data_IF_799113042741
#
_entry.id   IF_799113042741
#
_cell.length_a   1.000
_cell.length_b   1.000
_cell.length_c   1.000
_cell.angle_alpha   90.00
_cell.angle_beta   90.00
_cell.angle_gamma   90.00
#
_symmetry.space_group_name_H-M   'P 1'
#
loop_
_entity.id
_entity.type
_entity.pdbx_description
1 polymer ?
#
# COMPACT_ATOMS: atom_id res chain seq x y z
N UNK A 1 -49.39 -45.05 -16.70
CA UNK A 1 -48.24 -44.81 -17.67
C UNK A 1 -47.99 -43.11 -16.96
N UNK A 2 -49.06 -41.77 -17.67
CA UNK A 2 -48.79 -40.87 -17.04
C UNK A 2 -48.10 -40.55 -15.43
N UNK A 3 -48.28 -41.37 -14.59
CA UNK A 3 -48.43 -40.52 -13.26
C UNK A 3 -46.89 -40.82 -12.83
N UNK A 4 -45.88 -42.16 -13.62
CA UNK A 4 -44.35 -42.53 -13.26
C UNK A 4 -43.34 -41.25 -14.16
N UNK A 5 -44.04 -41.25 -15.26
CA UNK A 5 -43.91 -39.87 -15.81
C UNK A 5 -43.22 -38.67 -15.09
N UNK A 6 -44.49 -38.01 -14.64
CA UNK A 6 -44.11 -36.67 -13.80
C UNK A 6 -43.41 -37.38 -12.73
N UNK A 7 -43.46 -38.30 -11.57
CA UNK A 7 -42.22 -38.41 -10.59
C UNK A 7 -41.33 -38.83 -11.15
N UNK A 8 -40.82 -39.05 -11.92
CA UNK A 8 -39.35 -38.88 -12.37
C UNK A 8 -39.19 -37.12 -13.11
N UNK A 9 -39.79 -37.00 -13.95
CA UNK A 9 -39.72 -35.21 -13.72
C UNK A 9 -39.59 -34.53 -12.55
N UNK A 10 -40.04 -34.98 -11.77
CA UNK A 10 -40.32 -33.71 -10.05
C UNK A 10 -38.52 -34.39 -9.34
N UNK A 11 -38.10 -35.65 -9.83
CA UNK A 11 -37.01 -35.98 -9.18
C UNK A 11 -35.79 -35.41 -10.03
N UNK A 12 -36.11 -35.94 -11.07
CA UNK A 12 -34.54 -34.48 -11.93
C UNK A 12 -34.84 -33.13 -11.74
N UNK A 13 -36.10 -32.76 -11.36
CA UNK A 13 -36.22 -31.36 -10.77
C UNK A 13 -35.49 -30.85 -9.82
N UNK A 14 -35.61 -31.55 -8.76
CA UNK A 14 -35.69 -31.73 -7.53
C UNK A 14 -33.92 -32.20 -7.21
N UNK A 15 -33.20 -32.27 -7.79
CA UNK A 15 -31.76 -32.73 -8.43
C UNK A 15 -30.63 -31.88 -8.70
N UNK A 16 -31.46 -31.23 -9.56
CA UNK A 16 -30.98 -30.16 -10.49
C UNK A 16 -31.37 -28.56 -9.42
N UNK A 17 -32.27 -28.43 -8.56
CA UNK A 17 -32.60 -27.42 -8.03
C UNK A 17 -31.09 -27.78 -6.61
N UNK A 18 -31.46 -29.03 -6.24
CA UNK A 18 -30.14 -29.00 -5.02
C UNK A 18 -28.45 -28.74 -5.86
N UNK A 19 -28.47 -29.09 -6.85
CA UNK A 19 -26.70 -28.79 -7.25
C UNK A 19 -26.85 -27.22 -7.85
N UNK A 20 -28.05 -26.58 -8.11
CA UNK A 20 -28.17 -25.09 -8.25
C UNK A 20 -27.62 -24.46 -6.70
N UNK A 21 -28.56 -24.99 -5.35
CA UNK A 21 -28.38 -24.72 -4.17
C UNK A 21 -27.05 -24.72 -3.93
N UNK A 22 -26.21 -25.98 -3.70
CA UNK A 22 -25.00 -26.17 -3.68
C UNK A 22 -24.02 -25.38 -4.21
N UNK A 23 -24.12 -25.18 -5.77
CA UNK A 23 -23.32 -24.09 -6.52
C UNK A 23 -23.46 -22.58 -6.06
N UNK A 24 -24.64 -22.09 -5.44
CA UNK A 24 -24.71 -21.11 -4.71
C UNK A 24 -24.10 -20.93 -3.66
N UNK A 25 -24.63 -21.97 -2.69
CA UNK A 25 -23.36 -22.06 -1.19
C UNK A 25 -22.29 -21.93 -1.34
N UNK A 26 -21.32 -22.63 -2.45
CA UNK A 26 -19.78 -22.76 -2.88
C UNK A 26 -19.55 -21.26 -3.17
N UNK A 27 -20.23 -20.49 -4.14
CA UNK A 27 -20.50 -19.48 -4.47
C UNK A 27 -20.27 -17.95 -3.08
N UNK A 28 -21.48 -18.60 -2.22
CA UNK A 28 -21.41 -17.42 -0.95
C UNK A 28 -20.11 -17.60 -0.37
N UNK A 29 -19.94 -19.05 0.20
CA UNK A 29 -18.58 -19.03 0.97
C UNK A 29 -17.35 -18.53 0.42
N UNK A 30 -17.15 -18.68 -0.78
CA UNK A 30 -16.07 -17.94 -1.48
C UNK A 30 -15.85 -16.65 -1.77
N UNK A 31 -17.12 -16.26 -1.98
CA UNK A 31 -17.43 -14.46 -1.84
C UNK A 31 -16.95 -13.78 -0.23
N UNK A 32 -17.49 -14.55 1.01
CA UNK A 32 -17.83 -14.61 2.28
C UNK A 32 -15.74 -14.48 2.39
N UNK A 33 -15.25 -15.44 2.32
CA UNK A 33 -14.09 -15.67 2.34
C UNK A 33 -13.08 -14.98 1.85
N UNK A 34 -13.08 -13.90 0.30
CA UNK A 34 -12.47 -12.70 -0.53
C UNK A 34 -12.63 -11.27 1.25
N UNK A 35 -14.38 -11.53 1.39
CA UNK A 35 -14.83 -10.22 2.04
C UNK A 35 -14.18 -10.08 3.56
N UNK A 36 -13.65 -11.31 4.15
CA UNK A 36 -13.08 -11.50 5.56
C UNK A 36 -11.69 -11.34 5.75
N UNK A 37 -11.56 -11.85 4.87
CA UNK A 37 -10.23 -12.30 4.66
C UNK A 37 -9.18 -11.60 4.01
N UNK A 38 -9.28 -11.26 2.68
CA UNK A 38 -8.71 -11.07 1.69
C UNK A 38 -9.04 -9.57 1.72
N UNK A 39 -10.24 -9.04 2.00
CA UNK A 39 -10.73 -7.38 1.87
C UNK A 39 -9.67 -6.53 2.25
N UNK A 40 -8.99 -6.61 3.44
CA UNK A 40 -7.65 -5.94 3.70
C UNK A 40 -6.66 -5.96 2.60
N UNK A 41 -6.10 -6.60 2.36
CA UNK A 41 -5.49 -6.93 0.64
C UNK A 41 -5.55 -6.39 -0.38
N UNK A 42 -6.98 -6.55 -0.56
CA UNK A 42 -7.71 -5.99 -1.85
C UNK A 42 -7.42 -4.30 -1.83
N UNK A 43 -7.98 -3.97 -0.71
CA UNK A 43 -8.63 -2.60 -0.25
C UNK A 43 -6.70 -1.54 -0.16
N UNK A 44 -5.63 -2.35 0.34
CA UNK A 44 -4.48 -1.88 -0.06
C UNK A 44 -4.06 -2.13 -0.36
N UNK A 45 -4.47 -2.84 -1.84
CA UNK A 45 -3.69 -3.25 -3.01
C UNK A 45 -3.19 -2.19 -3.62
N UNK A 46 -1.97 -1.65 -4.11
CA UNK A 46 -1.60 -0.74 -4.95
C UNK A 46 -1.92 -0.41 -6.36
N UNK A 47 -2.71 -1.55 -6.80
CA UNK A 47 -3.53 -1.09 -8.31
C UNK A 47 -4.90 -0.83 -7.69
N UNK A 48 -5.60 -0.32 -6.72
CA UNK A 48 -6.47 0.07 -6.43
C UNK A 48 -7.08 1.65 -6.46
N UNK A 49 -7.26 2.29 -7.65
CA UNK A 49 -7.38 3.78 -8.33
C UNK A 49 -7.92 4.40 -6.83
N UNK A 50 -9.53 4.09 -6.30
CA UNK A 50 -10.05 4.62 -5.19
C UNK A 50 -9.65 5.55 -4.34
N UNK A 51 -8.59 4.65 -3.98
CA UNK A 51 -7.85 4.89 -2.87
C UNK A 51 -6.61 6.76 -3.22
N UNK A 52 -6.46 6.14 -4.50
CA UNK A 52 -5.30 7.10 -4.72
C UNK A 52 -6.21 8.58 -5.16
N UNK A 53 -7.42 8.50 -5.32
CA UNK A 53 -7.91 9.90 -5.49
C UNK A 53 -8.41 10.58 -4.22
N UNK A 54 -8.63 9.77 -2.91
CA UNK A 54 -8.52 10.02 -1.82
C UNK A 54 -7.16 11.13 -1.19
N UNK A 55 -6.15 10.22 -1.67
CA UNK A 55 -4.84 10.33 -1.16
C UNK A 55 -4.21 11.65 -1.59
N UNK A 56 -4.64 12.42 -2.96
CA UNK A 56 -3.92 13.56 -3.58
C UNK A 56 -4.77 15.10 -1.74
N UNK A 57 -5.40 14.52 -1.32
CA UNK A 57 -5.90 15.85 -0.20
C UNK A 57 -5.50 15.16 1.05
N UNK A 58 -4.10 13.94 1.40
CA UNK A 58 -3.35 13.51 2.34
C UNK A 58 -2.22 14.03 2.71
N UNK A 59 -2.00 14.71 3.12
CA UNK A 59 -0.46 15.33 3.58
C UNK A 59 0.15 13.86 4.00
N UNK A 60 1.12 13.75 2.98
CA UNK A 60 1.82 12.25 3.51
C UNK A 60 2.80 12.77 4.27
N UNK A 61 2.93 11.48 5.28
CA UNK A 61 4.43 11.79 6.25
C UNK A 61 5.46 12.43 5.79
N UNK A 62 6.60 12.86 5.99
CA UNK A 62 7.90 12.96 5.67
C UNK A 62 9.23 11.39 6.16
N UNK A 63 9.68 11.06 5.05
CA UNK A 63 10.80 10.24 5.59
C UNK A 63 12.19 10.80 5.24
N UNK A 64 12.48 10.63 6.74
CA UNK A 64 13.57 11.14 6.59
C UNK A 64 15.16 10.09 7.20
N UNK A 65 15.86 11.02 6.95
CA UNK A 65 17.94 10.61 7.38
C UNK A 65 17.69 9.99 8.32
N UNK A 66 18.84 9.45 9.09
CA UNK A 66 18.95 9.07 10.37
C UNK A 66 19.06 10.45 11.45
N UNK A 67 19.81 11.49 10.90
CA UNK A 67 20.06 12.64 10.97
C UNK A 67 18.92 13.97 10.89
N UNK A 68 17.69 13.82 10.21
CA UNK A 68 16.52 14.20 9.92
C UNK A 68 16.87 14.84 8.78
N UNK A 69 17.61 14.98 7.82
CA UNK A 69 17.60 15.17 6.61
C UNK A 69 16.48 14.77 5.66
N UNK A 70 15.30 15.57 5.04
CA UNK A 70 14.33 15.43 4.01
C UNK A 70 14.84 14.46 3.15
N UNK A 71 14.47 12.87 2.99
CA UNK A 71 14.47 11.99 1.61
C UNK A 71 13.52 11.99 0.85
N UNK A 72 12.45 11.87 1.68
CA UNK A 72 10.36 12.76 0.77
C UNK A 72 9.95 13.20 1.54
N UNK A 73 9.35 14.31 0.66
CA UNK A 73 7.94 15.49 1.56
C UNK A 73 6.99 15.82 0.77
N UNK A 74 5.88 15.90 1.25
CA UNK A 74 4.80 16.26 0.28
C UNK A 74 4.55 18.16 0.83
N UNK A 75 4.40 18.29 -0.65
CA UNK A 75 4.63 19.90 -0.41
C UNK A 75 3.17 20.37 -1.35
N UNK A 76 2.48 21.60 -0.68
CA UNK A 76 1.42 21.70 -1.12
C UNK A 76 1.31 22.34 -2.74
N UNK A 77 0.27 21.58 -3.68
CA UNK A 77 0.05 22.27 -4.80
C UNK A 77 -1.16 22.25 -4.92
N UNK A 78 -1.88 23.71 -4.92
CA UNK A 78 -2.94 24.27 -5.49
C UNK A 78 -4.13 23.84 -4.53
N UNK A 79 -4.65 22.52 -4.61
CA UNK A 79 -6.08 21.86 -4.00
C UNK A 79 -5.31 21.06 -3.36
N UNK A 80 -4.22 20.53 -3.42
CA UNK A 80 -3.48 18.94 -3.08
C UNK A 80 -2.05 18.98 -2.88
N UNK A 81 -1.51 17.68 -2.37
CA UNK A 81 -0.25 17.31 -2.25
C UNK A 81 0.96 16.76 -3.36
N UNK A 82 1.66 17.60 -3.76
CA UNK A 82 2.17 16.54 -4.82
C UNK A 82 3.68 16.09 -3.84
N UNK A 83 4.44 14.53 -3.93
CA UNK A 83 5.39 14.36 -3.47
C UNK A 83 6.41 14.94 -4.08
N UNK A 84 7.83 15.47 -2.98
CA UNK A 84 8.92 15.98 -3.46
C UNK A 84 9.64 14.82 -3.06
N UNK A 85 11.30 14.80 -4.30
CA UNK A 85 12.11 14.09 -3.55
C UNK A 85 13.87 14.55 -3.90
N UNK A 86 14.05 15.16 -3.27
CA UNK A 86 14.91 15.83 -3.05
C UNK A 86 16.43 15.40 -3.56
N UNK A 87 16.51 13.87 -3.31
CA UNK A 87 17.78 13.57 -3.59
C UNK A 87 17.66 12.55 -4.77
N UNK A 88 16.48 12.35 -5.63
CA UNK A 88 16.22 11.86 -6.87
C UNK A 88 16.90 10.58 -7.14
N UNK A 89 17.91 10.90 -7.73
CA UNK A 89 18.52 9.22 -8.33
C UNK A 89 19.67 8.80 -7.28
N UNK A 90 19.69 9.62 -6.13
CA UNK A 90 20.88 9.41 -5.36
C UNK A 90 20.32 8.23 -4.12
N UNK A 91 19.35 8.30 -3.92
CA UNK A 91 17.94 7.58 -3.37
C UNK A 91 17.17 6.83 -3.75
N UNK A 92 16.82 7.10 -5.26
CA UNK A 92 15.40 6.74 -5.99
C UNK A 92 15.12 5.11 -5.62
N UNK A 93 16.55 3.75 -5.58
CA UNK A 93 16.68 2.47 -5.36
C UNK A 93 16.22 2.35 -3.92
N UNK A 94 15.98 3.43 -3.07
CA UNK A 94 15.84 2.91 -1.56
C UNK A 94 14.27 3.41 -1.31
N UNK A 95 14.04 4.54 -1.82
CA UNK A 95 12.83 5.31 -0.87
C UNK A 95 11.81 4.99 -1.75
N UNK A 96 12.20 4.73 -3.18
CA UNK A 96 11.37 4.33 -4.36
C UNK A 96 10.34 5.84 -4.80
N UNK A 97 9.37 5.26 -5.19
CA UNK A 97 8.48 6.70 -5.55
C UNK A 97 6.88 6.01 -5.43
N UNK A 98 6.49 7.25 -5.54
CA UNK A 98 4.30 7.23 -5.69
C UNK A 98 4.13 7.78 -6.90
N UNK A 99 3.77 6.47 -7.83
CA UNK A 99 3.12 7.56 -9.26
C UNK A 99 1.49 6.67 -8.90
N UNK A 100 0.64 7.59 -9.88
CA UNK A 100 -0.65 7.69 -9.63
C UNK A 100 -0.82 6.25 -11.40
N UNK A 101 -0.03 5.91 -12.27
CA UNK A 101 0.00 5.33 -12.96
C UNK A 101 0.79 4.02 -12.88
N UNK A 102 1.42 3.98 -11.92
CA UNK A 102 2.65 2.63 -11.94
C UNK A 102 2.79 2.58 -10.49
N UNK A 103 2.04 3.10 -9.48
CA UNK A 103 1.73 2.38 -7.87
C UNK A 103 3.05 2.95 -7.05
N UNK A 104 3.32 2.37 -6.06
CA UNK A 104 3.96 3.11 -5.38
C UNK A 104 5.66 1.88 -5.14
N UNK A 105 6.51 2.18 -4.58
CA UNK A 105 7.89 1.57 -4.87
C UNK A 105 8.48 1.23 -3.82
N UNK A 106 9.35 0.30 -3.09
CA UNK A 106 10.38 0.90 -2.27
C UNK A 106 10.48 1.44 -0.45
N UNK A 107 10.46 2.09 -0.16
CA UNK A 107 10.14 2.76 1.28
C UNK A 107 8.50 3.40 1.12
N UNK A 108 8.35 4.01 0.26
CA UNK A 108 7.07 4.54 0.14
C UNK A 108 6.21 3.80 -0.35
N UNK A 109 5.99 2.66 -1.04
CA UNK A 109 5.05 1.00 -0.65
C UNK A 109 5.18 0.44 0.39
N UNK A 110 6.54 -0.04 1.77
CA UNK A 110 6.54 -0.76 2.56
C UNK A 110 5.70 0.15 3.64
N UNK A 111 6.10 1.41 3.53
CA UNK A 111 5.39 2.06 5.39
C UNK A 111 4.42 2.66 4.33
N UNK A 112 3.73 2.90 3.35
CA UNK A 112 3.31 3.69 2.65
C UNK A 112 1.39 3.44 4.26
N UNK A 113 1.27 2.64 4.32
CA UNK A 113 0.40 2.94 5.62
C UNK A 113 0.63 4.11 7.14
N UNK A 114 1.76 4.01 7.23
CA UNK A 114 2.54 5.08 8.74
C UNK A 114 2.28 6.39 7.54
N UNK A 115 3.03 6.35 6.18
CA UNK A 115 2.92 7.33 5.97
C UNK A 115 1.54 8.48 5.28
N UNK A 116 0.35 7.48 5.30
CA UNK A 116 -1.03 8.17 4.81
C UNK A 116 -1.57 8.45 6.59
N UNK A 117 -1.25 7.76 7.80
CA UNK A 117 -1.40 8.00 8.79
C UNK A 117 -3.41 6.96 9.33
N UNK A 118 -2.92 5.58 8.38
CA UNK A 118 -3.54 4.81 8.43
C UNK A 118 -3.71 3.88 10.02
N UNK A 119 -2.47 4.24 10.95
CA UNK A 119 -2.11 3.27 11.99
C UNK A 119 -2.93 3.78 12.99
N UNK A 120 -3.39 4.83 12.71
CA UNK A 120 -4.14 5.55 13.79
C UNK A 120 -5.16 4.96 14.00
N UNK A 121 -5.38 4.47 15.02
CA UNK A 121 -7.03 3.85 15.77
C UNK A 121 -7.96 4.59 15.65
N UNK A 122 -7.97 5.93 16.04
CA UNK A 122 -9.03 6.99 15.69
C UNK A 122 -9.56 7.34 14.31
N UNK A 123 -9.12 6.81 13.37
CA UNK A 123 -9.99 6.21 12.07
C UNK A 123 -11.18 5.36 12.14
N UNK A 124 -11.36 4.88 13.02
CA UNK A 124 -12.22 3.99 13.43
C UNK A 124 -14.10 4.89 13.83
N UNK A 125 -13.67 6.41 14.30
CA UNK A 125 -14.23 7.44 14.89
C UNK A 125 -15.08 8.31 13.95
N UNK A 126 -14.59 7.59 12.43
CA UNK A 126 -15.99 8.83 11.55
C UNK A 126 -15.52 10.33 11.67
N UNK A 127 -16.31 10.86 11.01
CA UNK A 127 -16.59 12.48 10.71
C UNK A 127 -16.02 12.72 12.09
N UNK A 128 -15.63 12.44 13.26
CA UNK A 128 -14.57 13.60 14.22
C UNK A 128 -13.37 13.47 13.55
N UNK A 129 -12.75 12.61 13.56
CA UNK A 129 -10.97 13.11 13.19
C UNK A 129 -10.93 13.92 12.17
N UNK A 130 -12.19 14.64 11.23
CA UNK A 130 -11.63 15.54 10.26
C UNK A 130 -12.18 16.92 11.07
N UNK A 131 -13.04 16.96 12.68
CA UNK A 131 -12.50 18.21 13.31
C UNK A 131 -11.11 18.53 14.09
N UNK A 132 -10.42 17.65 14.07
CA UNK A 132 -9.02 17.43 14.82
C UNK A 132 -7.80 18.10 14.43
N UNK A 133 -7.66 18.87 12.69
CA UNK A 133 -6.69 18.65 12.25
C UNK A 133 -6.37 18.43 10.61
N UNK A 134 -5.51 19.13 9.96
CA UNK A 134 -5.39 18.35 8.86
C UNK A 134 -4.90 17.13 8.73
N UNK A 135 -5.07 15.49 7.84
CA UNK A 135 -4.74 14.87 7.83
C UNK A 135 -3.24 14.75 7.10
N UNK A 136 -2.49 14.53 8.21
CA UNK A 136 -0.93 14.62 8.23
C UNK A 136 -0.93 13.03 8.41
N UNK A 137 -0.36 12.28 7.94
CA UNK A 137 0.81 10.83 7.88
C UNK A 137 1.74 11.32 8.92
N UNK A 138 2.05 10.05 8.97
CA UNK A 138 3.52 9.93 10.13
C UNK A 138 4.45 9.76 9.51
N UNK A 139 5.79 10.07 9.83
CA UNK A 139 6.98 10.41 9.87
C UNK A 139 7.72 8.63 9.28
N UNK A 140 8.47 8.65 8.69
CA UNK A 140 9.37 7.54 8.52
C UNK A 140 11.16 7.52 9.28
N UNK A 141 11.36 7.59 9.92
CA UNK A 141 13.01 7.67 10.05
C UNK A 141 14.11 6.75 9.72
N UNK A 142 14.90 6.37 8.96
CA UNK A 142 15.63 5.26 8.19
C UNK A 142 16.59 5.58 9.45
N UNK A 143 17.26 5.02 8.71
CA UNK A 143 19.08 4.50 9.15
C UNK A 143 19.79 4.97 8.46
N UNK A 144 19.28 5.36 7.09
CA UNK A 144 20.13 5.79 5.67
C UNK A 144 20.87 7.02 6.16
N UNK A 145 22.27 7.24 5.86
CA UNK A 145 22.95 8.63 5.92
C UNK A 145 22.86 9.07 4.66
N UNK A 146 22.14 10.44 4.50
CA UNK A 146 21.78 11.13 3.40
C UNK A 146 23.25 11.44 2.46
N UNK A 147 24.60 12.22 3.25
CA UNK A 147 25.19 12.22 2.84
C UNK A 147 26.49 11.10 3.12
N UNK A 148 26.54 9.87 3.48
CA UNK A 148 26.84 8.48 2.54
C UNK A 148 26.63 8.29 2.04
N UNK A 149 24.69 8.20 1.41
CA UNK A 149 24.17 7.54 0.44
C UNK A 149 24.52 8.28 -0.77
N UNK A 150 24.75 9.57 -1.05
CA UNK A 150 25.97 10.03 -1.94
C UNK A 150 26.89 10.41 -2.76
N UNK A 151 27.70 9.87 -1.24
CA UNK A 151 29.15 9.41 -1.47
C UNK A 151 28.98 8.25 -2.35
N UNK A 152 28.36 7.05 -1.51
CA UNK A 152 28.14 6.16 -2.23
C UNK A 152 27.60 6.09 -3.52
N UNK A 153 27.01 6.70 -4.36
CA UNK A 153 25.87 6.95 -5.63
C UNK A 153 27.39 7.38 -6.18
N UNK A 154 28.19 8.84 -5.78
CA UNK A 154 29.20 8.93 -6.21
C UNK A 154 30.33 8.27 -6.79
N UNK A 155 30.37 7.15 -5.82
CA UNK A 155 31.61 6.20 -6.18
C UNK A 155 31.45 5.06 -6.70
N UNK A 156 30.12 5.12 -6.84
CA UNK A 156 29.93 3.68 -8.27
C UNK A 156 29.92 4.51 -9.55
N UNK A 157 29.36 5.97 -9.29
CA UNK A 157 29.50 6.38 -11.00
C UNK A 157 28.85 5.70 -12.06
N UNK A 158 29.35 5.44 -13.46
CA UNK A 158 28.60 4.75 -14.59
C UNK A 158 28.74 3.11 -14.09
N UNK A 159 30.04 2.61 -12.95
CA UNK A 159 29.39 0.88 -12.33
C UNK A 159 28.28 0.31 -12.58
N UNK A 160 28.33 -0.51 -13.50
CA UNK A 160 26.58 -1.61 -13.24
C UNK A 160 27.52 -2.33 -11.56
N UNK A 161 26.50 -2.10 -10.45
CA UNK A 161 27.08 -2.91 -9.44
C UNK A 161 25.86 -1.97 -8.42
N UNK A 162 26.18 -2.34 -7.13
CA UNK A 162 25.06 -2.05 -5.78
C UNK A 162 26.41 -2.09 -5.22
N UNK A 163 25.95 -1.04 -3.82
CA UNK A 163 27.28 -0.48 -2.77
C UNK A 163 26.41 -0.91 -1.81
N UNK A 164 26.52 -1.46 -0.86
CA UNK A 164 25.76 -1.77 0.81
C UNK A 164 26.90 -0.66 1.84
N UNK A 165 26.74 0.06 2.76
CA UNK A 165 27.39 1.14 3.75
C UNK A 165 26.32 0.07 5.14
N UNK A 166 27.12 -1.34 5.86
CA UNK A 166 26.35 -1.64 6.85
C UNK A 166 26.89 -1.03 8.09
N UNK A 167 26.34 -0.69 9.24
CA UNK A 167 27.04 -0.54 10.58
C UNK A 167 27.18 -2.23 11.66
N UNK A 168 28.39 -2.57 11.35
CA UNK A 168 28.22 -4.04 12.14
C UNK A 168 27.86 -4.50 13.13
N UNK A 169 27.65 -3.26 14.06
CA UNK A 169 27.72 -3.34 15.33
C UNK A 169 25.77 -3.71 15.74
N UNK A 170 25.20 -2.47 15.14
CA UNK A 170 23.52 -2.70 14.97
C UNK A 170 22.77 -3.05 14.06
N UNK A 171 23.77 -3.52 12.91
CA UNK A 171 22.71 -4.11 11.78
C UNK A 171 22.01 -2.54 10.93
N UNK A 172 22.34 -1.64 11.45
CA UNK A 172 21.66 -0.30 10.30
C UNK A 172 22.34 -0.15 9.29
N UNK A 173 21.42 0.04 8.22
CA UNK A 173 22.04 0.22 6.70
C UNK A 173 22.03 1.36 6.56
N UNK A 174 23.63 1.93 6.21
CA UNK A 174 23.82 3.50 6.18
C UNK A 174 23.91 3.93 4.89
N UNK A 175 23.79 3.12 3.79
CA UNK A 175 24.11 3.69 2.42
C UNK A 175 23.69 2.32 1.54
N UNK A 176 22.69 2.34 0.25
CA UNK A 176 22.44 1.14 -0.51
C UNK A 176 21.92 1.77 -1.90
#
# INVERSE_FOLDING_TARGET
MMRNDLNEIIGNIRKVAFCLLGLLVILFVYLSYIQVVESNFLATHPLNRRNTEGTRQIQYGMILDRKGEKLAYSEKDGTGFKREYPYAAIAANVIGYDSFKYGKTGIESTFNHYLIGMNNQLRHIGAISRLWGDQVGNNVILTLDAKLQETAYKALGDNRGAIVVIQPHTGAILAM
#
